data_IF_042008508255
#
_entry.id   IF_042008508255
#
_cell.length_a   1.000
_cell.length_b   1.000
_cell.length_c   1.000
_cell.angle_alpha   90.00
_cell.angle_beta   90.00
_cell.angle_gamma   90.00
#
_symmetry.space_group_name_H-M   'P 1'
#
loop_
_entity.id
_entity.type
_entity.pdbx_description
1 polymer ?
#
# COMPACT_ATOMS: atom_id res chain seq x y z
N UNK A 1 40.20 -27.67 -77.40
CA UNK A 1 41.24 -27.99 -78.14
C UNK A 1 42.46 -26.45 -77.14
N UNK A 2 43.26 -26.84 -76.68
CA UNK A 2 44.73 -26.01 -76.36
C UNK A 2 44.32 -24.77 -75.82
N UNK A 3 45.00 -24.23 -74.59
CA UNK A 3 46.24 -24.68 -73.76
C UNK A 3 46.40 -23.61 -72.65
N UNK A 4 46.46 -24.33 -71.26
CA UNK A 4 47.94 -23.27 -70.43
C UNK A 4 48.21 -22.41 -69.78
N UNK A 5 47.99 -22.34 -68.67
CA UNK A 5 48.99 -21.36 -67.77
C UNK A 5 49.84 -20.35 -68.59
N UNK A 6 49.75 -19.03 -67.47
CA UNK A 6 51.00 -19.14 -66.86
C UNK A 6 50.60 -17.98 -66.00
N UNK A 7 51.40 -18.27 -65.36
CA UNK A 7 51.54 -16.96 -63.79
C UNK A 7 52.24 -15.84 -64.17
N UNK A 8 52.36 -14.68 -63.19
CA UNK A 8 53.06 -13.51 -62.67
C UNK A 8 52.55 -13.24 -61.70
N UNK A 9 53.53 -12.82 -60.93
CA UNK A 9 53.14 -12.01 -59.46
C UNK A 9 53.37 -10.64 -59.82
N UNK A 10 52.56 -9.70 -58.75
CA UNK A 10 52.34 -8.56 -58.74
C UNK A 10 51.32 -8.26 -57.32
N UNK A 11 51.93 -8.02 -56.02
CA UNK A 11 52.95 -7.50 -55.54
C UNK A 11 52.57 -6.33 -54.95
N UNK A 12 52.11 -5.98 -53.40
CA UNK A 12 51.95 -4.68 -52.42
C UNK A 12 50.60 -4.13 -53.01
N UNK A 13 50.22 -3.58 -52.00
CA UNK A 13 49.12 -2.66 -51.02
C UNK A 13 47.96 -3.34 -50.19
N UNK A 14 48.32 -3.70 -48.94
CA UNK A 14 47.17 -3.47 -47.89
C UNK A 14 47.70 -2.38 -46.98
N UNK A 15 47.00 -1.45 -47.51
CA UNK A 15 45.82 -0.38 -46.60
C UNK A 15 45.45 -0.89 -45.73
N UNK A 16 46.09 -0.97 -44.08
CA UNK A 16 45.15 -1.55 -43.23
C UNK A 16 45.10 -0.10 -42.75
N UNK A 17 43.48 0.25 -42.99
CA UNK A 17 42.42 1.25 -42.24
C UNK A 17 42.41 0.83 -40.43
N UNK A 18 43.02 1.21 -39.87
CA UNK A 18 42.47 1.07 -38.54
C UNK A 18 42.10 1.64 -38.42
N UNK A 19 40.36 1.78 -38.23
CA UNK A 19 39.11 2.76 -37.83
C UNK A 19 39.22 1.83 -36.29
N UNK A 20 39.65 3.16 -35.86
CA UNK A 20 39.25 3.91 -34.42
C UNK A 20 37.66 3.85 -34.12
N UNK A 21 37.36 2.84 -33.34
CA UNK A 21 36.19 2.39 -32.81
C UNK A 21 36.54 3.04 -31.22
N UNK A 22 35.48 4.37 -31.07
CA UNK A 22 35.59 5.52 -30.18
C UNK A 22 34.30 4.78 -29.37
N UNK A 23 34.83 4.23 -28.51
CA UNK A 23 33.71 4.05 -27.54
C UNK A 23 33.13 5.35 -27.04
N UNK A 24 32.15 5.42 -27.15
CA UNK A 24 30.99 6.41 -26.75
C UNK A 24 30.23 5.80 -25.58
N UNK A 25 31.05 6.38 -24.68
CA UNK A 25 29.96 5.71 -23.44
C UNK A 25 29.03 6.11 -22.78
N UNK A 26 27.80 5.92 -22.93
CA UNK A 26 26.62 6.15 -22.65
C UNK A 26 26.79 6.22 -21.10
N UNK A 27 27.02 7.63 -20.89
CA UNK A 27 26.42 8.27 -19.33
C UNK A 27 24.64 8.27 -19.16
N UNK A 28 24.58 6.92 -18.63
CA UNK A 28 23.12 6.91 -18.27
C UNK A 28 23.11 7.72 -17.04
N UNK A 29 22.45 9.23 -17.16
CA UNK A 29 21.84 9.64 -15.86
C UNK A 29 20.56 9.26 -15.05
N UNK A 30 20.38 8.07 -14.18
CA UNK A 30 19.67 8.24 -13.49
C UNK A 30 18.50 9.37 -13.24
N UNK A 31 17.13 8.89 -13.95
CA UNK A 31 16.26 9.96 -13.32
C UNK A 31 16.07 10.34 -11.82
N UNK A 32 16.27 11.54 -11.19
CA UNK A 32 16.15 11.94 -10.12
C UNK A 32 14.17 11.72 -9.66
N UNK A 33 14.27 10.63 -8.82
CA UNK A 33 13.08 10.34 -8.31
C UNK A 33 11.97 11.07 -7.55
N UNK A 34 11.29 12.12 -8.48
CA UNK A 34 10.13 12.49 -8.30
C UNK A 34 8.91 12.61 -7.05
N UNK A 35 8.91 11.41 -6.68
CA UNK A 35 7.63 10.73 -5.72
C UNK A 35 8.22 11.20 -4.68
N UNK A 36 6.85 11.91 -3.99
CA UNK A 36 6.67 12.92 -2.65
C UNK A 36 6.94 11.90 -1.74
N UNK A 37 8.35 12.74 -1.03
CA UNK A 37 9.08 12.02 0.18
C UNK A 37 8.51 12.70 1.51
N UNK A 38 8.62 11.56 2.82
CA UNK A 38 8.56 11.77 4.10
C UNK A 38 9.89 12.86 4.06
N UNK A 39 9.48 13.99 5.32
CA UNK A 39 10.66 14.66 5.48
C UNK A 39 10.57 14.32 6.78
N UNK A 40 12.07 14.43 7.17
CA UNK A 40 12.39 13.67 8.44
C UNK A 40 13.26 14.98 9.38
N UNK A 41 12.79 15.72 10.20
CA UNK A 41 14.13 16.64 11.13
C UNK A 41 14.19 16.29 12.21
N UNK A 42 15.20 16.41 13.11
CA UNK A 42 15.37 16.33 14.36
C UNK A 42 15.06 14.48 14.74
N UNK A 43 14.58 13.85 13.98
CA UNK A 43 14.38 12.39 13.99
C UNK A 43 12.64 12.40 13.78
N UNK A 44 12.14 13.28 13.65
CA UNK A 44 10.61 13.44 13.75
C UNK A 44 10.21 13.67 12.44
N UNK A 45 8.94 13.07 12.29
CA UNK A 45 8.57 13.05 10.37
C UNK A 45 7.56 14.26 10.76
N UNK A 46 7.98 15.60 9.63
CA UNK A 46 7.14 16.09 9.56
C UNK A 46 5.72 16.47 8.64
N UNK A 47 4.82 17.42 8.96
CA UNK A 47 3.39 17.38 8.58
C UNK A 47 3.52 18.38 7.03
N UNK A 48 4.11 17.39 6.05
CA UNK A 48 4.51 17.84 4.59
C UNK A 48 3.35 17.32 3.94
N UNK A 49 2.38 16.88 3.93
CA UNK A 49 1.13 16.64 3.26
C UNK A 49 -0.36 16.96 3.76
N UNK A 50 -0.81 17.01 2.82
CA UNK A 50 -2.36 17.50 3.35
C UNK A 50 -3.15 16.72 3.88
N UNK A 51 -4.11 16.89 5.41
CA UNK A 51 -4.84 16.13 5.73
C UNK A 51 -6.44 16.63 4.75
N UNK A 52 -6.78 17.32 4.73
CA UNK A 52 -7.91 18.27 3.86
C UNK A 52 -8.48 17.48 2.73
N UNK A 53 -7.37 16.95 1.52
CA UNK A 53 -7.23 16.29 0.36
C UNK A 53 -6.66 14.80 0.99
N UNK A 54 -6.47 14.27 2.10
CA UNK A 54 -6.40 12.62 2.23
C UNK A 54 -7.36 11.85 1.96
N UNK A 55 -7.20 10.59 1.14
CA UNK A 55 -7.96 9.85 0.54
C UNK A 55 -8.48 9.08 2.05
N UNK A 56 -9.77 8.87 1.91
CA UNK A 56 -10.69 7.89 3.19
C UNK A 56 -11.05 6.75 2.53
N UNK A 57 -10.90 5.35 3.19
CA UNK A 57 -11.44 4.40 2.32
C UNK A 57 -11.80 3.40 3.73
N UNK A 58 -12.83 2.71 3.39
CA UNK A 58 -13.56 1.47 3.66
C UNK A 58 -13.47 0.06 3.09
N UNK A 59 -12.75 -0.71 3.97
CA UNK A 59 -13.23 -2.04 3.18
C UNK A 59 -13.63 -3.51 4.18
N UNK A 60 -13.84 -4.40 3.49
CA UNK A 60 -13.95 -5.41 4.31
C UNK A 60 -12.67 -6.41 3.67
N UNK A 61 -11.80 -7.27 4.57
CA UNK A 61 -11.02 -8.43 4.33
C UNK A 61 -11.43 -9.36 4.62
N UNK A 62 -11.12 -10.22 3.73
CA UNK A 62 -11.78 -11.48 3.58
C UNK A 62 -10.79 -12.35 4.77
N UNK A 63 -11.77 -13.23 5.66
CA UNK A 63 -10.63 -13.58 6.90
C UNK A 63 -10.58 -15.39 6.55
N UNK A 64 -9.72 -15.91 7.10
CA UNK A 64 -9.87 -17.39 6.91
C UNK A 64 -10.58 -18.37 7.85
N UNK A 65 -11.61 -17.39 8.71
CA UNK A 65 -12.24 -18.57 9.23
C UNK A 65 -13.40 -18.46 9.58
N UNK A 66 -14.62 -18.45 10.25
CA UNK A 66 -15.79 -18.15 10.57
C UNK A 66 -16.14 -18.73 12.20
N UNK A 67 -16.44 -18.04 12.60
CA UNK A 67 -16.64 -17.07 14.47
C UNK A 67 -17.98 -18.08 14.49
N UNK A 68 -18.82 -17.33 13.86
CA UNK A 68 -20.39 -17.55 14.26
C UNK A 68 -21.04 -19.03 13.48
N UNK A 69 -19.92 -19.35 12.73
CA UNK A 69 -20.95 -20.74 12.68
C UNK A 69 -21.43 -21.05 11.22
N UNK A 70 -21.97 -20.00 10.33
CA UNK A 70 -23.16 -19.68 9.43
C UNK A 70 -22.70 -20.26 8.26
N UNK A 71 -21.72 -21.06 8.01
CA UNK A 71 -20.98 -21.32 6.51
C UNK A 71 -20.41 -20.78 5.80
N UNK A 72 -20.27 -19.17 6.31
CA UNK A 72 -19.24 -18.54 5.52
C UNK A 72 -18.38 -17.85 6.11
N UNK A 73 -17.30 -17.24 5.68
CA UNK A 73 -16.25 -16.97 6.04
C UNK A 73 -16.54 -15.55 6.92
N UNK A 74 -15.57 -14.96 7.74
CA UNK A 74 -15.80 -13.92 8.63
C UNK A 74 -14.86 -12.52 7.74
N UNK A 75 -15.47 -11.05 7.39
CA UNK A 75 -15.25 -10.17 7.17
C UNK A 75 -14.66 -9.34 8.06
N UNK A 76 -13.28 -8.54 7.88
CA UNK A 76 -13.17 -7.73 8.95
C UNK A 76 -13.04 -6.22 7.93
N UNK A 77 -13.81 -5.52 8.55
CA UNK A 77 -13.83 -3.80 8.91
C UNK A 77 -12.72 -3.31 8.62
N UNK A 78 -12.33 -2.30 7.70
CA UNK A 78 -10.80 -1.28 7.76
C UNK A 78 -11.09 -0.20 7.51
N UNK A 79 -11.41 0.95 8.15
CA UNK A 79 -11.50 2.10 7.62
C UNK A 79 -9.96 2.79 7.60
N UNK A 80 -9.68 3.28 6.11
CA UNK A 80 -7.82 3.44 6.04
C UNK A 80 -8.18 5.30 5.71
N UNK A 81 -7.35 6.20 6.63
CA UNK A 81 -7.03 7.47 6.34
C UNK A 81 -5.56 7.58 5.47
N UNK A 82 -5.47 7.87 4.57
CA UNK A 82 -3.98 7.72 3.79
C UNK A 82 -3.31 9.05 2.76
N UNK A 83 -2.50 9.79 3.08
CA UNK A 83 -1.71 10.84 2.42
C UNK A 83 -2.37 10.69 0.44
N UNK A 84 -2.81 11.78 0.07
CA UNK A 84 -2.89 11.93 -1.13
C UNK A 84 -1.75 11.43 -2.34
N UNK A 85 -0.33 11.77 -1.96
CA UNK A 85 0.65 11.12 -2.34
C UNK A 85 0.75 9.84 -2.60
N UNK A 86 0.04 8.89 -1.81
CA UNK A 86 0.12 7.52 -1.96
C UNK A 86 -0.17 7.31 -3.74
N UNK A 87 -0.85 8.04 -3.91
CA UNK A 87 -1.50 7.97 -5.61
C UNK A 87 -0.30 8.23 -6.59
N UNK A 88 0.65 8.94 -5.98
CA UNK A 88 1.93 9.36 -6.19
C UNK A 88 3.09 8.37 -6.50
N UNK A 89 2.75 7.12 -5.55
CA UNK A 89 3.64 6.20 -5.67
C UNK A 89 4.50 6.42 -4.07
N UNK A 90 4.45 7.35 -3.15
CA UNK A 90 4.99 7.54 -2.08
C UNK A 90 4.18 5.95 -1.08
N UNK A 91 5.00 5.04 -0.33
CA UNK A 91 4.81 4.13 0.16
C UNK A 91 4.22 4.61 1.89
N UNK A 92 3.48 4.47 2.01
CA UNK A 92 3.28 5.06 3.48
C UNK A 92 3.22 3.90 4.47
N UNK A 93 3.92 3.96 5.74
CA UNK A 93 3.89 2.98 6.90
C UNK A 93 2.39 3.34 7.65
N UNK A 94 2.07 2.35 8.00
CA UNK A 94 0.84 1.90 8.42
C UNK A 94 0.59 1.86 9.65
N UNK A 95 -0.08 2.73 10.51
CA UNK A 95 -0.49 3.12 11.99
C UNK A 95 -2.20 2.49 12.13
N UNK A 96 -1.90 1.12 12.65
CA UNK A 96 -3.10 0.49 12.85
C UNK A 96 -3.57 0.62 14.50
N UNK A 97 -4.81 0.91 14.62
CA UNK A 97 -5.35 0.37 16.12
C UNK A 97 -6.80 -0.40 15.87
N UNK A 98 -7.00 -1.74 16.44
CA UNK A 98 -7.74 -2.77 16.44
C UNK A 98 -8.34 -2.91 17.73
N UNK A 99 -9.53 -2.80 17.42
CA UNK A 99 -10.35 -2.69 18.47
C UNK A 99 -11.47 -3.07 18.52
N UNK A 100 -12.33 -3.51 19.87
CA UNK A 100 -13.88 -4.03 19.85
C UNK A 100 -14.90 -2.83 20.15
N UNK A 101 -14.11 -1.70 20.16
CA UNK A 101 -14.99 -0.91 20.82
C UNK A 101 -15.55 0.31 20.22
N UNK A 102 -15.24 0.48 18.69
CA UNK A 102 -15.63 2.08 18.38
C UNK A 102 -17.32 2.06 18.34
N UNK A 103 -18.21 1.42 18.42
CA UNK A 103 -19.35 1.24 18.35
C UNK A 103 -19.95 1.77 19.66
N UNK A 104 -19.23 1.26 20.69
CA UNK A 104 -19.69 1.14 22.30
C UNK A 104 -19.03 2.03 23.27
N UNK A 105 -17.86 1.50 23.86
CA UNK A 105 -17.40 2.05 24.43
C UNK A 105 -16.32 3.24 24.56
N UNK A 106 -15.96 3.06 23.29
CA UNK A 106 -15.35 4.32 22.12
C UNK A 106 -13.86 4.10 22.57
N UNK A 107 -13.29 5.03 22.36
CA UNK A 107 -11.58 5.05 22.11
C UNK A 107 -11.14 6.24 23.23
N UNK A 108 -10.06 5.98 24.14
CA UNK A 108 -9.96 7.11 25.01
C UNK A 108 -10.69 7.44 25.96
N UNK A 109 -10.24 8.12 27.05
CA UNK A 109 -10.87 8.84 28.18
C UNK A 109 -11.86 9.59 27.73
N UNK A 110 -12.14 9.61 26.43
CA UNK A 110 -13.17 10.85 25.60
C UNK A 110 -14.20 9.88 25.14
N UNK A 111 -14.13 8.28 25.09
CA UNK A 111 -14.94 7.56 24.48
C UNK A 111 -15.46 7.88 23.45
N UNK A 112 -14.71 8.38 22.41
CA UNK A 112 -15.03 8.71 21.09
C UNK A 112 -15.30 7.36 20.24
N UNK A 113 -16.18 7.27 19.72
CA UNK A 113 -16.87 6.32 18.33
C UNK A 113 -16.02 6.94 17.47
N UNK A 114 -16.71 5.86 16.40
CA UNK A 114 -16.70 5.77 14.70
C UNK A 114 -17.59 6.53 14.72
N UNK A 115 -17.91 7.55 13.43
CA UNK A 115 -19.26 7.68 12.77
C UNK A 115 -19.06 8.36 11.54
N UNK A 116 -20.06 7.86 10.68
CA UNK A 116 -20.22 8.28 9.44
C UNK A 116 -21.28 9.26 9.79
N UNK A 117 -21.09 10.42 9.54
CA UNK A 117 -22.03 11.18 9.84
C UNK A 117 -23.14 11.98 8.61
N UNK A 118 -22.68 11.43 7.40
CA UNK A 118 -23.35 11.84 6.25
C UNK A 118 -23.93 10.48 5.18
N UNK A 119 -23.78 9.21 6.20
CA UNK A 119 -24.13 8.13 5.17
C UNK A 119 -23.43 7.48 3.80
N UNK A 120 -22.33 8.08 3.31
CA UNK A 120 -21.68 7.86 2.60
C UNK A 120 -20.98 6.63 2.22
N UNK A 121 -20.90 6.33 3.62
CA UNK A 121 -20.02 4.95 3.60
C UNK A 121 -18.76 5.24 4.33
N UNK A 122 -17.97 6.31 4.10
CA UNK A 122 -17.00 6.87 4.81
C UNK A 122 -16.82 7.38 6.15
N UNK A 123 -15.79 6.99 7.02
CA UNK A 123 -15.41 7.45 8.18
C UNK A 123 -14.94 9.24 8.20
N UNK A 124 -16.25 9.46 8.88
CA UNK A 124 -15.82 10.90 8.97
C UNK A 124 -15.34 11.67 10.76
N UNK A 125 -15.70 11.01 11.47
CA UNK A 125 -15.18 10.78 12.76
C UNK A 125 -14.39 9.89 12.88
N UNK A 126 -13.01 10.27 12.89
CA UNK A 126 -11.65 9.49 13.33
C UNK A 126 -11.35 9.71 14.45
N UNK A 127 -11.28 8.84 15.79
CA UNK A 127 -11.39 8.37 17.20
C UNK A 127 -9.74 9.08 17.99
N UNK A 128 -9.75 10.27 18.60
CA UNK A 128 -9.20 11.56 19.03
C UNK A 128 -7.80 11.80 18.08
N UNK A 129 -6.49 11.34 17.57
CA UNK A 129 -5.86 12.87 16.86
C UNK A 129 -4.73 11.82 16.04
N UNK A 130 -4.97 10.34 15.80
CA UNK A 130 -3.75 9.49 15.29
C UNK A 130 -3.98 10.24 13.93
N UNK A 131 -5.08 10.15 12.91
CA UNK A 131 -5.53 10.76 11.54
C UNK A 131 -4.53 11.80 11.52
N UNK A 132 -5.20 13.03 12.20
CA UNK A 132 -5.06 13.95 12.08
C UNK A 132 -3.61 14.56 12.51
N UNK A 133 -2.74 13.82 13.14
CA UNK A 133 -1.33 14.14 13.59
C UNK A 133 -0.23 13.08 12.53
N UNK A 134 -0.64 11.64 12.14
CA UNK A 134 0.11 11.17 11.48
C UNK A 134 -0.10 10.94 10.20
N UNK A 135 -1.24 11.20 9.77
CA UNK A 135 -1.72 11.81 8.38
C UNK A 135 -1.34 12.44 7.50
N UNK A 136 -0.79 13.42 7.80
CA UNK A 136 0.13 14.50 7.21
C UNK A 136 1.52 14.49 7.31
N UNK A 137 1.87 13.57 8.18
CA UNK A 137 3.64 13.20 8.40
C UNK A 137 4.10 12.18 7.68
N UNK A 138 3.13 11.25 6.61
CA UNK A 138 3.58 10.42 5.75
C UNK A 138 3.36 9.13 6.36
N UNK A 139 1.98 8.79 7.25
CA UNK A 139 1.58 7.27 7.59
C UNK A 139 0.09 7.55 7.03
N UNK A 140 -0.71 6.06 6.75
CA UNK A 140 -1.41 5.81 6.91
C UNK A 140 -2.08 5.35 8.21
N UNK A 141 -3.32 5.52 8.53
CA UNK A 141 -3.98 5.49 9.90
C UNK A 141 -4.80 4.65 9.17
N UNK A 142 -5.23 3.27 9.75
CA UNK A 142 -6.08 1.82 9.83
C UNK A 142 -6.59 1.82 11.26
N UNK A 143 -7.86 2.14 11.19
CA UNK A 143 -9.18 1.50 12.32
C UNK A 143 -9.70 0.33 11.78
N UNK A 144 -9.24 -0.94 12.63
CA UNK A 144 -10.11 -2.00 12.30
C UNK A 144 -11.24 -2.26 13.08
N UNK A 145 -12.05 -2.57 12.88
CA UNK A 145 -13.00 -3.12 13.90
C UNK A 145 -12.82 -4.72 14.03
N UNK A 146 -12.62 -5.43 15.04
CA UNK A 146 -12.29 -6.58 15.28
C UNK A 146 -13.46 -7.84 14.84
N UNK A 147 -13.55 -9.19 15.10
CA UNK A 147 -14.55 -9.58 14.77
C UNK A 147 -15.36 -9.61 15.40
N UNK A 148 -16.77 -9.70 14.34
CA UNK A 148 -18.70 -9.44 15.22
C UNK A 148 -18.19 -8.23 15.66
N UNK A 149 -17.63 -7.12 15.57
CA UNK A 149 -17.60 -5.59 16.04
C UNK A 149 -17.77 -5.09 15.26
N UNK A 150 -18.93 -4.10 15.40
CA UNK A 150 -19.34 -3.00 14.34
C UNK A 150 -19.48 -3.18 12.78
N UNK A 151 -18.60 -3.30 12.22
CA UNK A 151 -19.29 -3.15 10.67
C UNK A 151 -18.62 -4.74 10.07
N UNK A 152 -17.82 -5.08 11.12
CA UNK A 152 -17.04 -6.73 10.54
C UNK A 152 -18.21 -7.63 11.18
N UNK A 153 -18.13 -8.94 10.21
CA UNK A 153 -19.11 -9.94 11.09
C UNK A 153 -18.92 -11.01 11.75
N UNK A 154 -19.31 -11.55 11.28
CA UNK A 154 -19.01 -12.92 12.80
C UNK A 154 -19.49 -12.66 14.29
N UNK A 155 -19.12 -13.35 15.16
CA UNK A 155 -19.31 -13.20 16.76
C UNK A 155 -17.48 -13.37 16.58
N UNK A 156 -17.92 -11.56 18.17
CA UNK A 156 -16.34 -12.11 19.09
C UNK A 156 -16.20 -13.49 19.97
N UNK A 157 -15.01 -13.76 20.04
CA UNK A 157 -14.97 -14.84 20.62
C UNK A 157 -14.59 -15.24 22.05
N UNK A 158 -14.00 -14.18 22.56
CA UNK A 158 -13.41 -13.75 23.98
C UNK A 158 -12.50 -14.32 24.20
N UNK A 159 -10.97 -13.79 23.68
CA UNK A 159 -9.60 -14.90 24.00
C UNK A 159 -9.20 -15.72 22.80
N UNK A 160 -10.64 -16.04 21.57
CA UNK A 160 -10.65 -17.12 20.56
C UNK A 160 -9.62 -16.67 19.86
N UNK A 161 -9.10 -17.72 19.03
CA UNK A 161 -8.51 -17.78 17.89
C UNK A 161 -8.79 -16.66 16.60
N UNK A 162 -9.96 -16.44 16.32
CA UNK A 162 -11.06 -15.35 15.81
C UNK A 162 -10.26 -14.24 15.76
N UNK A 163 -10.43 -13.41 17.37
CA UNK A 163 -10.04 -12.01 18.19
C UNK A 163 -8.63 -12.08 17.89
N UNK A 164 -7.58 -13.17 17.67
CA UNK A 164 -6.33 -12.81 17.91
C UNK A 164 -6.07 -12.42 16.02
N UNK A 165 -6.65 -13.04 15.60
CA UNK A 165 -6.74 -12.56 13.87
C UNK A 165 -7.03 -11.70 13.25
N UNK A 166 -7.72 -11.09 13.47
CA UNK A 166 -8.24 -10.11 13.18
C UNK A 166 -7.46 -8.71 12.97
N UNK A 167 -6.49 -8.41 13.79
CA UNK A 167 -5.08 -7.65 13.19
C UNK A 167 -4.31 -8.44 12.16
N UNK A 168 -4.52 -9.58 12.26
CA UNK A 168 -2.99 -10.14 11.43
C UNK A 168 -3.93 -10.58 10.23
N UNK A 169 -5.25 -10.59 9.95
CA UNK A 169 -5.76 -10.49 8.54
C UNK A 169 -5.73 -9.19 7.58
N UNK A 170 -5.95 -8.38 8.40
CA UNK A 170 -5.92 -6.84 7.93
C UNK A 170 -4.08 -6.67 7.71
N UNK A 171 -3.33 -6.78 8.29
CA UNK A 171 -1.41 -6.69 8.12
C UNK A 171 -1.39 -7.52 7.06
N UNK A 172 -1.99 -8.97 6.32
CA UNK A 172 -1.52 -9.72 5.75
C UNK A 172 -2.27 -9.28 4.17
N UNK A 173 -3.44 -8.87 4.29
CA UNK A 173 -3.97 -7.97 2.98
C UNK A 173 -2.77 -6.57 2.59
N UNK A 174 -2.99 -6.20 3.71
CA UNK A 174 -1.66 -4.92 3.13
C UNK A 174 -0.48 -5.15 2.61
N UNK A 175 0.31 -6.66 3.08
CA UNK A 175 1.45 -6.93 2.47
C UNK A 175 0.95 -7.96 1.35
N UNK A 176 -0.02 -7.22 0.95
CA UNK A 176 -0.33 -8.20 -0.24
C UNK A 176 -0.75 -10.28 -0.19
N UNK A 177 -1.20 -10.00 0.92
CA UNK A 177 -1.53 -11.57 1.24
C UNK A 177 -2.66 -11.79 2.30
N UNK A 178 -3.66 -11.21 1.09
CA UNK A 178 -5.05 -11.41 1.42
C UNK A 178 -6.36 -10.54 0.34
N UNK A 179 -7.20 -10.53 0.42
CA UNK A 179 -8.40 -9.73 -0.31
C UNK A 179 -9.00 -9.07 0.44
N UNK A 180 -9.50 -7.82 -0.23
CA UNK A 180 -10.46 -7.15 0.63
C UNK A 180 -11.43 -6.40 -0.45
N UNK A 181 -12.40 -6.15 0.05
CA UNK A 181 -13.43 -5.14 -0.85
C UNK A 181 -13.73 -4.22 -0.38
N UNK A 182 -14.42 -3.34 -1.51
CA UNK A 182 -15.24 -2.31 -0.93
C UNK A 182 -16.65 -2.67 -1.13
N UNK A 183 -17.71 -1.63 -0.63
CA UNK A 183 -18.95 -1.94 -0.37
C UNK A 183 -20.20 -1.84 -1.56
N UNK A 184 -19.44 -2.15 -2.47
CA UNK A 184 -19.60 -3.06 -3.91
C UNK A 184 -19.29 -3.87 -4.59
N UNK A 185 -18.54 -4.82 -3.71
CA UNK A 185 -17.81 -6.00 -3.47
C UNK A 185 -16.66 -6.35 -4.54
N UNK A 186 -16.15 -4.85 -4.85
CA UNK A 186 -15.30 -5.49 -5.90
C UNK A 186 -13.99 -5.21 -5.32
N UNK A 187 -12.99 -6.35 -5.57
CA UNK A 187 -11.86 -6.09 -4.93
C UNK A 187 -10.83 -4.92 -4.84
N UNK A 188 -10.33 -5.05 -3.71
CA UNK A 188 -8.98 -3.58 -3.48
C UNK A 188 -8.14 -3.93 -3.55
N UNK A 189 -7.00 -3.34 -4.24
CA UNK A 189 -5.73 -3.74 -3.98
C UNK A 189 -5.32 -3.47 -2.76
N UNK A 190 -3.88 -3.80 -2.13
CA UNK A 190 -3.48 -2.96 -0.77
C UNK A 190 -3.15 -1.48 -1.44
N UNK A 191 -3.30 -0.46 -0.49
CA UNK A 191 -3.02 0.86 -0.53
C UNK A 191 -1.02 0.72 -0.59
N UNK A 192 -0.40 -0.55 -0.72
CA UNK A 192 1.10 -0.06 -0.25
C UNK A 192 1.59 0.18 -1.53
#
# INVERSE_FOLDING_TARGET
>A
MSPVRRRTALGMGLIAAASLLVSQGQTTFAAADSRPGIVVENGVTQPVFGYADAIREHVWVDAPFDSDHDGVNDQISVDIMRPRATEQGLKAPVIMDASPYYSTLGRGNESELKQDTDGDGLLDKWPLFYDNYFVPRGYAVALLDMVGTNNSTGCPTTNGTPDNLSAKVAIDWLNGRGTARDADGNVVASPG
#
